data_IF_597530624190
#
_entry.id   IF_597530624190
#
_cell.length_a   1.000
_cell.length_b   1.000
_cell.length_c   1.000
_cell.angle_alpha   90.00
_cell.angle_beta   90.00
_cell.angle_gamma   90.00
#
_symmetry.space_group_name_H-M   'P 1'
#
loop_
_entity.id
_entity.type
_entity.pdbx_description
1 polymer ?
#
# COMPACT_ATOMS: atom_id res chain seq x y z
N UNK A 1 13.14 -0.98 -1.96
CA UNK A 1 11.98 -1.55 -2.80
C UNK A 1 12.08 -1.27 -4.31
N UNK A 2 10.87 -1.89 -5.54
CA UNK A 2 10.73 -1.31 -6.36
C UNK A 2 9.33 -1.16 -6.19
N UNK A 3 8.95 0.04 -6.60
CA UNK A 3 7.45 1.29 -6.38
C UNK A 3 7.01 1.22 -7.63
N UNK A 4 5.95 0.88 -7.75
CA UNK A 4 5.15 0.59 -8.95
C UNK A 4 4.26 2.22 -8.90
N UNK A 5 4.56 3.47 -9.48
CA UNK A 5 3.71 4.67 -9.00
C UNK A 5 2.39 4.57 -9.65
N UNK A 6 1.58 4.94 -8.30
CA UNK A 6 0.23 4.92 -8.62
C UNK A 6 -0.33 5.87 -9.32
N UNK A 7 -0.62 6.25 -10.65
CA UNK A 7 -1.04 7.34 -11.63
C UNK A 7 -1.66 7.70 -12.00
N UNK A 8 -3.22 6.77 -12.00
CA UNK A 8 -4.12 6.75 -13.24
C UNK A 8 -4.90 5.37 -12.09
N UNK A 9 -6.37 5.37 -13.20
CA UNK A 9 -7.18 4.76 -12.25
C UNK A 9 -7.62 3.60 -12.64
N UNK A 10 -7.01 3.15 -13.74
CA UNK A 10 -6.51 1.93 -14.50
C UNK A 10 -5.78 0.58 -13.61
N UNK A 11 -4.85 1.31 -12.92
CA UNK A 11 -4.49 0.57 -12.02
C UNK A 11 -5.09 -0.19 -10.58
N UNK A 12 -6.00 0.39 -10.23
CA UNK A 12 -6.90 0.46 -9.43
C UNK A 12 -7.60 -0.78 -9.43
N UNK A 13 -7.79 -1.36 -10.70
CA UNK A 13 -8.46 -2.23 -11.62
C UNK A 13 -7.55 -3.77 -11.44
N UNK A 14 -6.37 -3.52 -12.11
CA UNK A 14 -4.97 -4.32 -12.13
C UNK A 14 -4.58 -4.34 -10.92
N UNK A 15 -4.64 -4.22 -9.70
CA UNK A 15 -4.44 -3.63 -8.22
C UNK A 15 -5.27 -5.25 -7.66
N UNK A 16 -6.49 -5.07 -8.16
CA UNK A 16 -7.27 -5.84 -7.76
C UNK A 16 -7.44 -7.20 -8.39
N UNK A 17 -7.06 -7.59 -9.50
CA UNK A 17 -6.92 -8.64 -10.26
C UNK A 17 -5.52 -9.22 -9.82
N UNK A 18 -4.67 -8.74 -9.80
CA UNK A 18 -3.44 -9.13 -9.47
C UNK A 18 -3.34 -9.20 -7.70
N UNK A 19 -4.29 -9.12 -6.77
CA UNK A 19 -4.37 -9.35 -5.57
C UNK A 19 -4.85 -10.75 -5.54
N UNK A 20 -5.11 -11.38 -6.50
CA UNK A 20 -5.94 -13.10 -6.43
C UNK A 20 -4.89 -13.91 -6.54
N UNK A 21 -3.22 -13.19 -7.16
CA UNK A 21 -1.70 -14.34 -7.44
C UNK A 21 -1.09 -13.59 -6.64
N UNK A 22 -0.90 -12.84 -6.21
CA UNK A 22 0.42 -11.89 -5.05
C UNK A 22 0.12 -11.28 -4.32
N UNK A 23 0.22 -10.47 -2.77
CA UNK A 23 -0.36 -10.00 -2.02
C UNK A 23 0.04 -8.21 -3.24
N UNK A 24 -0.64 -6.92 -2.90
CA UNK A 24 -0.77 -6.02 -3.64
C UNK A 24 -0.24 -4.68 -2.44
N UNK A 25 0.50 -3.90 -2.21
CA UNK A 25 0.69 -2.80 -1.10
C UNK A 25 0.69 -2.20 -1.42
N UNK A 26 -0.11 -0.94 -1.15
CA UNK A 26 -0.37 0.45 -1.59
C UNK A 26 0.34 1.37 -0.17
N UNK A 27 0.67 2.28 -0.98
CA UNK A 27 1.62 3.15 0.59
C UNK A 27 1.29 4.67 0.06
N UNK A 28 0.76 4.99 0.74
CA UNK A 28 -0.02 6.43 0.38
C UNK A 28 1.23 7.64 0.95
N UNK A 29 1.91 8.17 0.36
CA UNK A 29 2.77 8.72 0.87
C UNK A 29 2.35 10.40 0.70
N UNK A 30 2.91 11.88 1.85
CA UNK A 30 2.30 13.00 1.77
C UNK A 30 3.66 13.48 2.09
N UNK A 31 4.31 13.91 0.81
CA UNK A 31 5.69 14.84 0.73
C UNK A 31 5.29 16.12 1.90
N UNK A 32 4.42 16.62 2.22
CA UNK A 32 4.23 17.84 3.31
C UNK A 32 4.50 17.01 4.70
N UNK A 33 4.68 16.33 4.70
CA UNK A 33 5.04 15.85 6.34
C UNK A 33 6.22 14.65 6.62
N UNK A 34 6.50 15.16 7.97
CA UNK A 34 8.11 14.17 8.07
C UNK A 34 7.43 13.27 8.64
N UNK A 35 6.44 12.70 8.94
CA UNK A 35 5.79 11.42 9.60
C UNK A 35 5.82 10.88 8.33
N UNK A 36 5.16 11.33 7.31
CA UNK A 36 5.21 9.84 6.07
C UNK A 36 6.35 9.64 5.76
N UNK A 37 7.50 10.34 5.89
CA UNK A 37 8.86 10.13 5.11
C UNK A 37 9.61 8.80 5.92
N UNK A 38 9.29 9.72 7.66
CA UNK A 38 9.67 8.30 8.59
C UNK A 38 9.01 7.33 8.49
N UNK A 39 7.66 7.03 8.33
CA UNK A 39 6.86 6.25 7.80
C UNK A 39 7.44 5.19 6.74
N UNK A 40 7.86 5.79 5.50
CA UNK A 40 8.60 4.90 4.17
C UNK A 40 9.51 4.58 4.96
N UNK A 41 10.54 5.42 5.17
CA UNK A 41 11.68 5.11 5.21
C UNK A 41 12.06 3.23 6.18
N UNK A 42 11.19 3.67 7.26
CA UNK A 42 10.86 2.46 8.11
C UNK A 42 10.73 1.15 7.66
N UNK A 43 9.63 1.49 6.62
CA UNK A 43 8.95 0.39 5.70
C UNK A 43 10.03 -0.33 4.88
N UNK A 44 10.48 0.38 4.44
CA UNK A 44 11.67 0.03 3.10
C UNK A 44 12.23 -0.71 4.03
N UNK A 45 13.29 0.14 5.00
CA UNK A 45 14.63 -0.67 5.91
C UNK A 45 13.65 -2.14 6.58
N UNK A 46 12.94 -2.35 6.74
CA UNK A 46 12.19 -3.85 7.25
C UNK A 46 11.07 -4.54 6.51
N UNK A 47 11.10 -4.29 5.49
CA UNK A 47 10.29 -5.02 4.75
C UNK A 47 10.15 -6.10 4.52
N UNK A 48 9.40 -7.26 4.80
CA UNK A 48 9.57 -8.63 5.49
C UNK A 48 9.10 -9.65 4.22
N UNK A 49 8.90 -8.92 2.83
CA UNK A 49 8.42 -9.24 1.73
C UNK A 49 9.10 -9.27 0.22
N UNK A 50 10.67 -8.80 1.01
CA UNK A 50 11.78 -8.39 -0.21
C UNK A 50 12.02 -9.53 -1.33
N UNK A 51 11.89 -10.83 -0.43
CA UNK A 51 11.91 -12.09 -1.60
C UNK A 51 10.45 -12.33 -1.52
N UNK A 52 9.92 -12.31 -1.62
CA UNK A 52 8.53 -13.16 -1.88
C UNK A 52 7.66 -12.19 -3.21
N UNK A 53 7.39 -13.04 -3.79
CA UNK A 53 5.99 -12.38 -5.03
C UNK A 53 5.22 -11.10 -4.35
N UNK A 54 5.41 -9.90 -4.76
CA UNK A 54 4.60 -9.13 -4.06
C UNK A 54 4.42 -7.67 -5.29
N UNK A 55 3.84 -7.16 -5.35
CA UNK A 55 3.23 -5.44 -5.56
C UNK A 55 3.53 -4.37 -4.79
N UNK A 56 3.86 -3.33 -4.73
CA UNK A 56 4.09 -2.50 -4.26
C UNK A 56 3.87 -1.10 -4.96
N UNK A 57 2.92 -0.61 -4.45
CA UNK A 57 2.44 1.09 -5.29
C UNK A 57 2.80 2.07 -4.64
N UNK A 58 3.39 2.96 -5.13
CA UNK A 58 3.76 4.06 -4.31
C UNK A 58 2.46 4.93 -4.69
N UNK A 59 1.83 6.27 -3.89
CA UNK A 59 1.14 6.60 -3.98
C UNK A 59 1.42 8.11 -3.62
N UNK A 60 1.36 9.37 -4.58
CA UNK A 60 1.57 10.36 -3.97
C UNK A 60 0.44 11.67 -4.12
N UNK A 61 -0.32 11.53 -2.26
CA UNK A 61 -1.25 12.08 -2.32
C UNK A 61 -1.45 13.45 -2.67
N UNK A 62 -0.54 13.78 -3.12
CA UNK A 62 -0.51 15.92 -3.34
C UNK A 62 -0.71 15.73 -4.74
N UNK A 63 0.04 14.94 -5.79
CA UNK A 63 -0.05 14.58 -7.27
C UNK A 63 -1.60 13.99 -7.57
N UNK A 64 -1.67 12.74 -6.76
CA UNK A 64 -2.65 12.45 -7.29
C UNK A 64 -3.90 11.99 -6.61
N UNK A 65 -4.29 12.71 -5.42
CA UNK A 65 -5.41 13.14 -4.70
C UNK A 65 -6.59 12.36 -4.90
N UNK A 66 -7.17 12.67 -6.52
CA UNK A 66 -8.27 11.89 -6.74
C UNK A 66 -8.43 10.56 -7.11
N UNK A 67 -7.13 10.13 -7.22
CA UNK A 67 -6.70 8.27 -7.10
C UNK A 67 -6.38 7.92 -5.76
N UNK A 68 -6.32 8.17 -4.56
CA UNK A 68 -6.20 8.35 -3.48
C UNK A 68 -7.58 8.33 -2.67
N UNK A 69 -8.84 9.01 -3.00
CA UNK A 69 -10.03 8.89 -3.07
C UNK A 69 -10.94 7.74 -3.31
N UNK A 70 -10.57 7.36 -4.85
CA UNK A 70 -11.18 6.25 -5.52
C UNK A 70 -10.14 4.72 -4.62
N UNK A 71 -9.28 4.51 -3.97
CA UNK A 71 -8.42 3.47 -3.34
C UNK A 71 -9.23 3.52 -1.69
N UNK A 72 -9.85 4.84 -1.69
CA UNK A 72 -10.48 4.86 -0.25
C UNK A 72 -11.81 3.97 -0.75
N UNK A 73 -12.36 4.56 -1.44
CA UNK A 73 -14.09 3.74 -2.01
C UNK A 73 -13.83 2.68 -2.25
N UNK A 74 -13.13 2.39 -3.27
CA UNK A 74 -12.81 1.03 -3.63
C UNK A 74 -12.47 0.03 -3.24
N UNK A 75 -12.10 0.01 -1.61
CA UNK A 75 -11.34 -0.62 -0.71
C UNK A 75 -11.68 -0.89 0.66
N UNK A 76 -12.85 0.51 0.66
CA UNK A 76 -13.86 1.08 1.94
C UNK A 76 -12.74 0.95 3.14
N UNK A 77 -11.87 1.49 2.71
CA UNK A 77 -10.23 2.31 4.26
C UNK A 77 -10.84 3.98 4.01
N UNK A 78 -10.99 4.20 5.06
CA UNK A 78 -11.10 5.54 5.67
C UNK A 78 -9.73 6.29 4.80
N UNK A 79 -9.70 7.66 4.41
CA UNK A 79 -8.54 8.31 3.68
C UNK A 79 -7.46 9.08 4.56
N UNK A 80 -6.48 8.45 4.51
CA UNK A 80 -4.99 8.91 5.62
C UNK A 80 -3.89 8.75 4.89
N UNK A 81 -2.78 9.79 5.34
CA UNK A 81 -1.43 9.57 5.06
C UNK A 81 -0.74 10.14 5.97
N UNK A 82 0.56 9.28 6.08
CA UNK A 82 0.95 7.67 5.57
C UNK A 82 -0.33 6.79 6.04
N UNK A 83 -0.57 5.88 4.71
CA UNK A 83 -1.28 5.07 5.21
C UNK A 83 -0.59 3.72 4.12
N UNK A 84 -0.50 2.67 5.07
CA UNK A 84 -0.41 1.42 3.77
C UNK A 84 -1.70 0.52 3.77
N UNK A 85 -2.34 -0.07 2.75
CA UNK A 85 -3.20 -0.99 2.81
C UNK A 85 -2.44 -2.62 2.22
N UNK A 86 -3.04 -3.18 2.20
CA UNK A 86 -2.70 -4.12 1.77
C UNK A 86 -3.66 -5.37 1.27
N UNK A 87 -4.18 -5.63 -0.40
CA UNK A 87 -4.76 -6.04 -1.05
C UNK A 87 -4.57 -7.44 -1.10
N UNK A 88 -5.37 -8.46 -0.80
CA UNK A 88 -5.55 -9.86 -0.81
C UNK A 88 -6.78 -10.18 -1.50
N UNK A 89 -6.95 -11.09 -2.55
CA UNK A 89 -8.63 -11.55 -3.13
C UNK A 89 -9.50 -10.32 -3.46
N UNK A 90 -8.59 -9.23 -3.60
CA UNK A 90 -10.04 -8.13 -4.26
C UNK A 90 -9.97 -7.61 -2.92
N UNK A 91 -9.76 -7.73 -1.86
CA UNK A 91 -10.20 -7.03 -0.62
C UNK A 91 -9.34 -6.14 0.06
N UNK A 92 -9.45 -5.45 1.09
CA UNK A 92 -8.41 -4.88 1.82
C UNK A 92 -8.07 -5.71 3.04
N UNK A 93 -7.35 -6.28 3.34
CA UNK A 93 -7.03 -7.14 4.53
C UNK A 93 -6.08 -6.85 5.78
N UNK A 94 -5.49 -5.43 5.29
CA UNK A 94 -4.69 -4.96 6.58
C UNK A 94 -4.71 -3.24 6.12
N UNK A 95 -4.84 -1.96 7.18
CA UNK A 95 -4.66 -0.91 6.62
C UNK A 95 -4.07 -0.89 8.20
N UNK A 96 -3.40 0.33 8.32
CA UNK A 96 -2.04 1.08 9.34
C UNK A 96 -1.95 2.68 8.46
N UNK A 97 -1.87 3.40 9.52
CA UNK A 97 -1.97 4.91 8.99
C UNK A 97 -0.68 5.30 10.45
N UNK A 98 0.03 6.58 9.55
CA UNK A 98 0.69 7.35 10.65
C UNK A 98 2.14 6.47 10.79
N UNK A 99 2.23 6.20 12.32
CA UNK A 99 3.04 5.55 13.06
C UNK A 99 2.58 4.05 13.61
N UNK A 100 1.68 3.68 13.01
CA UNK A 100 1.19 2.50 13.55
C UNK A 100 1.34 1.88 12.09
N UNK A 101 1.80 2.13 11.18
CA UNK A 101 2.97 1.38 10.00
C UNK A 101 4.49 0.68 10.48
N UNK A 102 4.02 -0.31 11.05
CA UNK A 102 5.38 -1.42 11.60
C UNK A 102 5.46 -2.48 9.94
N UNK A 103 6.72 -3.00 9.60
CA UNK A 103 6.66 -3.57 8.66
C UNK A 103 6.25 -4.77 9.35
N UNK A 104 6.69 -5.24 10.98
CA UNK A 104 7.06 -6.53 11.66
C UNK A 104 5.21 -7.22 11.44
N UNK A 105 4.47 -6.09 11.66
CA UNK A 105 3.05 -6.19 11.80
C UNK A 105 2.33 -7.21 10.15
N UNK A 106 3.33 -7.09 8.95
CA UNK A 106 3.01 -7.35 7.82
C UNK A 106 3.51 -9.06 7.86
N UNK A 107 4.23 -9.25 8.81
CA UNK A 107 4.97 -10.72 9.22
C UNK A 107 3.64 -11.83 9.44
N UNK A 108 2.84 -11.23 10.27
CA UNK A 108 1.80 -11.93 11.03
C UNK A 108 0.35 -12.36 9.52
N UNK A 109 0.38 -11.46 7.89
CA UNK A 109 -0.02 -11.66 7.34
C UNK A 109 -0.18 -12.75 6.43
N UNK A 110 -1.26 -13.73 6.42
CA UNK A 110 -0.97 -14.95 5.86
C UNK A 110 -1.41 -14.62 4.32
N UNK A 111 -0.04 -14.77 3.28
CA UNK A 111 -0.37 -14.76 1.97
C UNK A 111 -0.59 -16.14 1.28
N UNK A 112 -0.93 -15.74 -0.01
CA UNK A 112 -1.34 -17.14 -0.60
C UNK A 112 0.06 -17.73 -0.87
N UNK A 113 -0.35 -18.95 -0.82
CA UNK A 113 1.53 -19.84 -1.68
C UNK A 113 1.41 -19.55 -3.13
N UNK A 114 2.38 -18.50 -3.70
CA UNK A 114 3.16 -18.26 -5.09
C UNK A 114 2.53 -19.70 -5.74
#
# INVERSE_FOLDING_TARGET
MLWIHLINDNQIDQIVEDSFQVPVFIFKHSRRTSISSIALHRLESEWPFIRQNHKAYYLDVQKNGQISRMVAESFGVHHESPQLLVILNGECVYDASHLDIQARELEALRVPAA
#
